data_IF_131924257976
#
_entry.id   IF_131924257976
#
_cell.length_a   1.000
_cell.length_b   1.000
_cell.length_c   1.000
_cell.angle_alpha   90.00
_cell.angle_beta   90.00
_cell.angle_gamma   90.00
#
_symmetry.space_group_name_H-M   'P 1'
#
loop_
_entity.id
_entity.type
_entity.pdbx_description
1 polymer ?
#
# COMPACT_ATOMS: atom_id res chain seq x y z
N UNK A 1 7.56 -34.38 -8.78
CA UNK A 1 7.75 -33.49 -7.88
C UNK A 1 6.37 -32.79 -7.62
N UNK A 2 5.77 -32.86 -6.21
CA UNK A 2 4.86 -31.80 -6.31
C UNK A 2 5.46 -30.79 -5.60
N UNK A 3 4.87 -29.26 -6.35
CA UNK A 3 5.79 -28.12 -5.21
C UNK A 3 4.49 -27.73 -3.92
N UNK A 4 4.90 -28.32 -3.03
CA UNK A 4 4.04 -28.42 -1.84
C UNK A 4 3.27 -26.76 -1.77
N UNK A 5 2.29 -26.30 -2.24
CA UNK A 5 1.30 -25.19 -2.21
C UNK A 5 1.45 -24.53 -0.68
N UNK A 6 2.06 -24.44 0.42
CA UNK A 6 2.57 -23.75 1.70
C UNK A 6 0.94 -23.36 1.24
N UNK A 7 0.06 -23.85 2.35
CA UNK A 7 -1.28 -23.00 2.95
C UNK A 7 -1.15 -22.06 3.70
N UNK A 8 -1.15 -20.79 3.04
CA UNK A 8 -1.03 -19.79 3.98
C UNK A 8 -1.73 -19.64 5.71
N UNK A 9 -1.16 -19.57 6.38
CA UNK A 9 -2.35 -19.34 7.46
C UNK A 9 -3.47 -19.01 7.82
N UNK A 10 -3.98 -19.22 8.77
CA UNK A 10 -5.27 -18.42 9.16
C UNK A 10 -4.98 -16.72 9.26
N UNK A 11 -3.72 -16.69 10.07
CA UNK A 11 -3.61 -15.26 10.44
C UNK A 11 -2.75 -14.56 9.09
N UNK A 12 -2.04 -14.84 8.62
CA UNK A 12 -1.63 -14.82 6.93
C UNK A 12 -2.64 -14.10 5.93
N UNK A 13 -4.17 -14.87 6.28
CA UNK A 13 -5.16 -14.58 4.99
C UNK A 13 -5.80 -13.55 5.72
N UNK A 14 -6.01 -13.31 7.11
CA UNK A 14 -6.46 -11.63 7.87
C UNK A 14 -5.81 -10.90 7.51
N UNK A 15 -4.45 -10.23 7.41
CA UNK A 15 -3.82 -9.13 6.90
C UNK A 15 -3.68 -9.11 5.85
N UNK A 16 -3.85 -10.37 4.59
CA UNK A 16 -4.28 -10.12 3.31
C UNK A 16 -5.30 -9.70 2.76
N UNK A 17 -6.23 -9.73 3.56
CA UNK A 17 -7.62 -9.22 3.23
C UNK A 17 -8.04 -7.73 3.49
N UNK A 18 -6.84 -7.42 4.76
CA UNK A 18 -7.59 -6.33 5.34
C UNK A 18 -6.51 -5.20 4.46
N UNK A 19 -5.20 -5.42 3.92
CA UNK A 19 -4.75 -4.92 2.71
C UNK A 19 -5.22 -5.24 1.55
N UNK A 20 -6.02 -6.24 1.01
CA UNK A 20 -6.69 -6.31 -0.24
C UNK A 20 -7.82 -5.05 -0.10
N UNK A 21 -8.29 -5.14 1.26
CA UNK A 21 -9.81 -3.90 1.19
C UNK A 21 -8.70 -2.78 0.95
N UNK A 22 -8.08 -2.22 1.86
CA UNK A 22 -7.36 -1.63 1.86
C UNK A 22 -6.93 -0.63 0.17
N UNK A 23 -6.16 -1.71 -0.84
CA UNK A 23 -5.71 -1.03 -2.03
C UNK A 23 -6.80 -1.26 -2.83
N UNK A 24 -8.18 -1.77 -3.05
CA UNK A 24 -9.35 -1.39 -3.22
C UNK A 24 -9.81 -0.18 -2.84
N UNK A 25 -10.13 0.42 -1.73
CA UNK A 25 -10.19 1.60 -1.35
C UNK A 25 -9.14 2.69 -2.27
N UNK A 26 -8.01 2.44 -1.54
CA UNK A 26 -7.20 3.75 -2.69
C UNK A 26 -7.40 3.69 -4.60
N UNK A 27 -7.90 2.78 -4.95
CA UNK A 27 -7.67 2.55 -6.42
C UNK A 27 -8.84 3.55 -6.85
N UNK A 28 -10.14 3.54 -5.98
CA UNK A 28 -11.10 4.46 -6.34
C UNK A 28 -11.20 5.55 -5.61
N UNK A 29 -9.91 6.22 -5.37
CA UNK A 29 -9.98 7.54 -4.60
C UNK A 29 -9.51 8.20 -6.09
N UNK A 30 -10.01 9.66 -6.13
CA UNK A 30 -10.10 10.66 -7.41
C UNK A 30 -8.54 10.83 -7.38
N UNK A 31 -8.08 11.68 -8.62
CA UNK A 31 -6.64 11.44 -8.72
C UNK A 31 -6.33 13.46 -8.32
N UNK A 32 -7.77 14.05 -7.35
CA UNK A 32 -7.19 15.08 -6.47
C UNK A 32 -6.36 15.16 -5.29
N UNK A 33 -5.61 16.23 -5.44
CA UNK A 33 -4.32 16.36 -4.41
C UNK A 33 -4.86 16.24 -3.22
N UNK A 34 -5.74 17.13 -2.77
CA UNK A 34 -6.34 17.22 -1.67
C UNK A 34 -6.66 15.85 -1.04
N UNK A 35 -7.92 15.11 -2.05
CA UNK A 35 -8.40 13.66 -1.62
C UNK A 35 -7.11 12.91 -1.82
N UNK A 36 -6.51 12.53 -2.58
CA UNK A 36 -5.18 11.71 -2.38
C UNK A 36 -4.31 12.13 -0.77
N UNK A 37 -3.48 13.13 -0.56
CA UNK A 37 -3.27 13.24 0.53
C UNK A 37 -3.98 13.43 1.67
N UNK A 38 -5.08 13.61 1.89
CA UNK A 38 -6.09 13.29 2.96
C UNK A 38 -6.14 11.54 3.65
N UNK A 39 -6.35 10.48 2.44
CA UNK A 39 -6.62 9.44 1.78
C UNK A 39 -4.92 8.73 2.36
N UNK A 40 -4.12 9.81 2.50
CA UNK A 40 -2.85 8.30 2.30
C UNK A 40 -2.48 8.90 3.91
N UNK A 41 -2.55 10.11 4.58
CA UNK A 41 -2.59 10.49 6.09
C UNK A 41 -3.64 10.10 7.08
N UNK A 42 -4.84 10.42 6.36
CA UNK A 42 -6.03 10.01 7.54
C UNK A 42 -6.39 8.69 7.31
N UNK A 43 -6.20 7.88 6.37
CA UNK A 43 -7.02 6.70 6.15
C UNK A 43 -5.71 5.50 6.34
N UNK A 44 -4.99 5.68 5.22
CA UNK A 44 -3.57 4.68 4.45
C UNK A 44 -2.96 4.49 6.07
N UNK A 45 -2.37 5.31 6.41
CA UNK A 45 -1.29 5.33 7.56
C UNK A 45 -1.35 4.76 8.78
N UNK A 46 -2.76 4.94 9.44
CA UNK A 46 -2.76 4.89 10.89
C UNK A 46 -3.48 2.86 10.58
N UNK A 47 -4.19 3.06 9.27
CA UNK A 47 -4.25 1.14 8.84
C UNK A 47 -2.81 0.43 9.03
N UNK A 48 -1.70 1.31 8.46
CA UNK A 48 -0.63 0.59 8.04
C UNK A 48 0.42 0.65 9.63
N UNK A 49 0.30 1.68 10.36
CA UNK A 49 0.68 1.67 11.44
C UNK A 49 0.00 -0.22 12.26
N UNK A 50 -0.95 0.22 12.57
CA UNK A 50 -1.69 -1.11 13.28
C UNK A 50 -1.30 -2.23 12.17
N UNK A 51 -1.21 -2.65 11.23
CA UNK A 51 -0.77 -4.31 10.41
C UNK A 51 0.52 -4.17 10.86
N UNK A 52 1.29 -3.05 10.60
CA UNK A 52 2.79 -3.32 10.73
C UNK A 52 2.98 -3.99 12.12
N UNK A 53 2.23 -3.19 12.92
CA UNK A 53 2.82 -3.73 14.59
C UNK A 53 2.08 -5.38 15.33
N UNK A 54 0.76 -5.70 14.12
CA UNK A 54 0.21 -6.72 14.25
C UNK A 54 1.42 -7.89 13.83
N UNK A 55 1.52 -7.48 12.84
CA UNK A 55 2.92 -8.42 11.42
C UNK A 55 4.05 -8.42 12.48
N UNK A 56 4.53 -7.72 13.52
CA UNK A 56 5.90 -7.55 14.14
C UNK A 56 5.68 -8.34 15.11
N UNK A 57 4.29 -8.46 15.76
CA UNK A 57 4.07 -9.26 17.10
C UNK A 57 3.79 -10.42 16.42
N UNK A 58 3.83 -10.86 15.58
CA UNK A 58 3.80 -12.10 15.24
C UNK A 58 5.53 -12.75 14.08
N UNK A 59 6.19 -11.86 14.21
CA UNK A 59 7.57 -12.06 13.91
C UNK A 59 7.29 -12.03 12.10
N UNK A 60 6.47 -11.63 11.49
CA UNK A 60 6.35 -11.49 9.67
C UNK A 60 7.06 -10.34 9.44
N UNK A 61 7.75 -10.86 8.04
CA UNK A 61 8.51 -9.45 7.27
C UNK A 61 7.64 -8.43 7.25
N UNK A 62 8.07 -7.17 8.03
CA UNK A 62 7.01 -5.83 7.98
C UNK A 62 7.90 -4.55 6.97
N UNK A 63 9.31 -5.12 6.58
CA UNK A 63 9.82 -4.54 6.14
C UNK A 63 9.83 -3.14 4.72
N UNK A 64 8.72 -3.55 3.66
CA UNK A 64 8.03 -2.62 2.55
C UNK A 64 7.13 -1.97 3.06
N UNK A 65 5.92 -2.82 4.15
CA UNK A 65 4.97 -1.91 5.06
C UNK A 65 5.69 -0.77 5.91
N UNK A 66 6.76 -0.98 6.22
CA UNK A 66 7.33 -0.06 7.43
C UNK A 66 7.84 1.20 7.09
N UNK A 67 8.90 0.73 5.57
CA UNK A 67 9.48 1.85 4.57
C UNK A 67 8.04 2.78 4.11
N UNK A 68 7.70 2.03 3.66
CA UNK A 68 5.98 2.69 3.08
C UNK A 68 5.16 3.73 4.36
N UNK A 69 5.08 3.39 5.40
CA UNK A 69 4.61 4.06 6.51
C UNK A 69 5.04 5.09 6.55
N UNK A 70 6.22 4.89 6.65
CA UNK A 70 7.46 5.59 7.27
C UNK A 70 8.25 7.37 6.10
N UNK A 71 7.44 6.56 4.87
CA UNK A 71 7.63 7.71 3.73
C UNK A 71 6.08 8.43 4.28
N UNK A 72 4.90 7.68 4.20
CA UNK A 72 3.60 8.21 4.55
C UNK A 72 4.30 9.13 5.43
N UNK A 73 4.81 8.93 6.79
CA UNK A 73 5.00 10.07 7.72
C UNK A 73 5.99 11.32 7.56
N UNK A 74 6.04 11.57 6.47
CA UNK A 74 7.54 12.28 5.78
C UNK A 74 6.49 13.04 4.83
N UNK A 75 5.09 12.25 4.45
CA UNK A 75 4.47 13.28 3.40
C UNK A 75 3.41 14.35 4.44
N UNK A 76 3.87 15.58 3.75
CA UNK A 76 3.51 16.68 4.35
C UNK A 76 1.91 17.32 3.35
N UNK A 77 1.04 18.01 3.97
CA UNK A 77 -0.39 17.97 2.90
C UNK A 77 0.19 19.30 2.03
N UNK A 78 1.18 20.49 2.23
CA UNK A 78 1.96 21.43 1.45
C UNK A 78 2.73 20.85 0.42
N UNK A 79 2.88 19.18 0.36
CA UNK A 79 3.82 18.48 -0.62
C UNK A 79 3.18 18.17 -2.02
N UNK A 80 4.02 18.72 -2.41
CA UNK A 80 3.85 18.68 -4.43
C UNK A 80 2.90 17.88 -5.17
N UNK A 81 2.39 17.74 -6.10
CA UNK A 81 1.35 16.92 -6.45
C UNK A 81 2.33 15.49 -7.04
N UNK A 82 3.20 15.86 -7.30
CA UNK A 82 4.29 15.01 -8.51
C UNK A 82 4.63 13.84 -6.96
N UNK A 83 5.10 14.23 -6.00
CA UNK A 83 5.35 13.50 -4.54
C UNK A 83 4.27 13.03 -3.79
N UNK A 84 2.73 13.57 -3.75
CA UNK A 84 2.02 12.75 -3.66
C UNK A 84 1.50 11.60 -4.36
N UNK A 85 1.57 11.84 -5.99
CA UNK A 85 1.36 10.69 -6.84
C UNK A 85 2.01 9.43 -6.54
N UNK A 86 3.33 9.96 -6.44
CA UNK A 86 4.89 9.11 -6.61
C UNK A 86 4.71 8.05 -5.33
N UNK A 87 4.44 9.03 -4.40
CA UNK A 87 3.81 7.88 -3.20
C UNK A 87 2.58 6.74 -3.03
N UNK A 88 2.01 8.04 -3.57
CA UNK A 88 0.21 7.13 -4.11
C UNK A 88 0.69 5.50 -4.93
N UNK A 89 1.44 6.14 -5.84
CA UNK A 89 1.74 4.78 -7.30
C UNK A 89 2.55 3.17 -5.89
N UNK A 90 3.70 4.31 -5.09
CA UNK A 90 4.42 3.20 -4.33
C UNK A 90 3.35 2.48 -3.67
N UNK A 91 2.30 3.12 -2.73
CA UNK A 91 1.46 2.53 -1.66
C UNK A 91 1.04 1.72 -2.80
N UNK A 92 -0.12 2.12 -3.69
CA UNK A 92 -0.31 0.88 -5.05
C UNK A 92 0.18 -0.32 -4.66
N UNK A 93 1.69 0.22 -5.27
CA UNK A 93 2.77 -1.30 -5.43
C UNK A 93 2.90 -2.08 -4.48
N UNK A 94 3.16 -1.57 -3.28
CA UNK A 94 3.64 -2.53 -2.07
C UNK A 94 2.47 -3.30 -1.66
N UNK A 95 0.96 -2.49 -1.32
CA UNK A 95 -0.03 -3.11 -0.99
C UNK A 95 -0.22 -4.37 -2.44
N UNK A 96 -0.09 -4.28 -3.34
CA UNK A 96 -0.19 -5.02 -4.41
C UNK A 96 0.43 -6.56 -4.20
N UNK A 97 1.90 -5.94 -4.01
CA UNK A 97 3.06 -7.38 -3.82
C UNK A 97 2.46 -7.89 -2.58
N UNK A 98 1.97 -7.07 -1.29
CA UNK A 98 2.11 -7.57 -0.40
C UNK A 98 0.50 -8.87 -0.29
N UNK A 99 -0.91 -8.60 -1.64
CA UNK A 99 -1.86 -8.99 -1.48
C UNK A 99 -1.50 -10.14 -2.80
N UNK A 100 -0.48 -9.82 -3.60
CA UNK A 100 -0.35 -10.95 -4.44
C UNK A 100 -1.06 -10.40 -5.48
N UNK A 101 -2.19 -9.56 -5.49
CA UNK A 101 -3.31 -8.94 -6.45
C UNK A 101 -2.21 -7.80 -7.40
N UNK A 102 -1.80 -8.22 -8.81
CA UNK A 102 -0.63 -7.22 -9.57
C UNK A 102 -1.41 -5.78 -9.26
N UNK A 103 -0.59 -4.84 -9.16
CA UNK A 103 -1.41 -3.41 -9.51
C UNK A 103 -1.78 -3.34 -10.71
N UNK A 104 -2.78 -2.60 -11.08
CA UNK A 104 -3.12 -2.02 -12.53
C UNK A 104 -1.91 -1.55 -13.34
N UNK A 105 -1.77 -2.33 -14.24
CA UNK A 105 -0.43 -1.45 -14.59
C UNK A 105 -0.56 0.20 -15.27
N UNK A 106 -0.41 0.87 -15.03
CA UNK A 106 -0.23 1.92 -15.28
C UNK A 106 0.60 2.09 -16.45
N UNK A 107 -0.17 2.15 -17.53
CA UNK A 107 0.70 2.31 -19.00
C UNK A 107 1.42 3.56 -18.91
N UNK A 108 2.73 3.19 -18.83
CA UNK A 108 3.81 3.99 -18.31
C UNK A 108 3.99 5.25 -19.89
N UNK A 109 2.91 5.31 -20.92
CA UNK A 109 2.82 6.02 -21.85
C UNK A 109 2.32 7.55 -21.88
N UNK A 110 3.59 8.63 -21.36
CA UNK A 110 3.47 9.42 -22.22
C UNK A 110 4.20 10.27 -22.01
N UNK A 111 6.02 10.31 -21.77
CA UNK A 111 6.32 11.10 -22.21
C UNK A 111 6.66 11.38 -23.73
N UNK A 112 5.98 12.31 -24.73
CA UNK A 112 6.20 12.70 -25.48
C UNK A 112 5.57 14.47 -25.93
N UNK A 113 5.81 15.31 -25.76
CA UNK A 113 6.25 16.40 -26.50
C UNK A 113 6.75 17.46 -25.45
#
# INVERSE_FOLDING_TARGET
MPRRRARPAPADAGFQQELGNVLDRLRQVPEAHDQRVHHLLSELLPILESITQRMEAQQLDTTPLTALRDDLRRLHPTSDQATVNDLWARALKVLSDFTGRPAPRRAFWKRNT
#
